data_IF_430400120665
#
_entry.id   IF_430400120665
#
_cell.length_a   1.000
_cell.length_b   1.000
_cell.length_c   1.000
_cell.angle_alpha   90.00
_cell.angle_beta   90.00
_cell.angle_gamma   90.00
#
_symmetry.space_group_name_H-M   'P 1'
#
loop_
_entity.id
_entity.type
_entity.pdbx_description
1 polymer ?
#
# COMPACT_ATOMS: atom_id res chain seq x y z
N UNK A 1 -9.09 1.60 -24.65
CA UNK A 1 -9.00 2.83 -25.18
C UNK A 1 -8.40 3.55 -24.06
N UNK A 2 -7.09 4.96 -24.41
CA UNK A 2 -5.99 5.22 -23.87
C UNK A 2 -7.01 6.03 -22.25
N UNK A 3 -7.67 6.94 -22.67
CA UNK A 3 -8.16 7.73 -22.01
C UNK A 3 -8.69 7.12 -20.47
N UNK A 4 -9.44 6.25 -20.58
CA UNK A 4 -9.95 5.02 -19.64
C UNK A 4 -8.87 4.59 -19.10
N UNK A 5 -7.76 4.01 -19.81
CA UNK A 5 -6.61 3.29 -18.94
C UNK A 5 -5.66 3.92 -18.17
N UNK A 6 -5.86 6.13 -18.66
CA UNK A 6 -5.74 6.54 -17.28
C UNK A 6 -6.36 7.35 -16.19
N UNK A 7 -7.47 6.92 -16.84
CA UNK A 7 -8.25 7.08 -15.49
C UNK A 7 -8.13 5.96 -14.54
N UNK A 8 -8.17 4.67 -14.68
CA UNK A 8 -7.54 3.76 -14.09
C UNK A 8 -6.52 3.56 -13.11
N UNK A 9 -5.72 3.87 -14.06
CA UNK A 9 -4.18 3.94 -13.26
C UNK A 9 -4.27 5.10 -11.90
N UNK A 10 -5.14 6.45 -12.40
CA UNK A 10 -5.33 7.69 -11.56
C UNK A 10 -6.37 7.19 -10.09
N UNK A 11 -7.25 5.92 -10.47
CA UNK A 11 -8.05 5.19 -9.08
C UNK A 11 -6.84 4.88 -8.59
N UNK A 12 -5.59 3.69 -9.49
CA UNK A 12 -4.84 2.99 -8.13
C UNK A 12 -3.44 4.09 -8.12
N UNK A 13 -3.17 5.20 -8.65
CA UNK A 13 -2.30 5.81 -7.45
C UNK A 13 -3.04 6.41 -6.66
N UNK A 14 -4.23 6.63 -6.45
CA UNK A 14 -4.58 7.47 -5.00
C UNK A 14 -4.59 5.66 -3.92
N UNK A 15 -5.27 5.24 -4.38
CA UNK A 15 -4.90 3.50 -3.51
C UNK A 15 -3.74 3.38 -3.19
N UNK A 16 -2.44 3.20 -3.99
CA UNK A 16 -0.92 2.89 -3.72
C UNK A 16 -0.67 4.48 -2.60
N UNK A 17 -1.22 5.42 -2.71
CA UNK A 17 -0.70 6.55 -2.08
C UNK A 17 -1.20 6.39 -0.57
N UNK A 18 -2.41 6.26 -0.43
CA UNK A 18 -3.19 5.39 0.85
C UNK A 18 -2.29 4.27 1.77
N UNK A 19 -2.09 3.20 0.89
CA UNK A 19 -1.65 2.23 1.31
C UNK A 19 0.05 2.77 1.90
N UNK A 20 0.92 3.43 0.95
CA UNK A 20 2.15 4.01 2.00
C UNK A 20 1.96 4.55 2.53
N UNK A 21 0.72 5.20 2.86
CA UNK A 21 0.83 6.35 3.92
C UNK A 21 0.28 5.60 5.49
N UNK A 22 -0.39 3.98 5.48
CA UNK A 22 -0.93 3.31 6.01
C UNK A 22 0.27 2.61 6.49
N UNK A 23 1.44 1.67 5.33
CA UNK A 23 2.62 1.64 6.10
C UNK A 23 3.28 2.09 6.64
N UNK A 24 3.56 3.33 6.61
CA UNK A 24 4.39 4.33 7.64
C UNK A 24 3.93 4.38 8.74
N UNK A 25 2.63 3.93 8.85
CA UNK A 25 2.67 4.06 10.25
C UNK A 25 3.28 2.55 10.89
N UNK A 26 4.13 1.38 10.61
CA UNK A 26 4.42 0.49 11.28
C UNK A 26 6.09 0.95 10.62
N UNK A 27 6.58 1.91 10.09
CA UNK A 27 8.02 1.80 9.80
C UNK A 27 8.48 3.41 9.23
N UNK A 28 8.97 2.81 8.39
CA UNK A 28 9.55 4.18 7.47
C UNK A 28 8.56 4.31 5.98
N UNK A 29 8.77 5.38 6.21
CA UNK A 29 7.69 5.47 4.29
C UNK A 29 8.85 5.39 3.49
N UNK A 30 8.32 4.57 2.70
CA UNK A 30 9.12 3.92 1.63
C UNK A 30 8.82 4.65 0.04
N UNK A 31 7.65 5.53 -0.14
CA UNK A 31 7.15 6.14 -1.49
C UNK A 31 7.76 7.88 -1.15
N UNK A 32 8.23 8.42 -1.74
CA UNK A 32 9.25 9.61 -2.13
C UNK A 32 8.34 10.27 -2.74
N UNK A 33 7.51 9.76 -3.94
CA UNK A 33 6.63 10.39 -4.95
C UNK A 33 5.91 9.49 -5.75
N UNK A 34 4.75 9.79 -6.17
CA UNK A 34 3.85 8.78 -7.08
C UNK A 34 3.64 9.86 -7.87
N UNK A 35 3.56 9.22 -9.40
CA UNK A 35 3.14 10.10 -10.89
C UNK A 35 2.54 9.35 -11.99
N UNK A 36 1.85 9.35 -12.63
CA UNK A 36 1.09 8.42 -13.72
C UNK A 36 1.88 9.03 -15.20
N UNK A 37 2.41 8.35 -15.92
CA UNK A 37 2.82 8.68 -17.22
C UNK A 37 1.43 8.69 -18.10
N UNK A 38 1.25 9.43 -18.51
CA UNK A 38 -0.34 9.72 -19.51
C UNK A 38 0.30 9.63 -20.89
N UNK A 39 1.18 8.85 -21.54
CA UNK A 39 1.16 8.57 -22.62
C UNK A 39 1.41 6.94 -22.58
N UNK A 40 1.57 6.54 -21.60
CA UNK A 40 1.63 4.52 -21.73
C UNK A 40 0.28 4.25 -20.35
N UNK A 41 -0.36 5.59 -19.68
CA UNK A 41 -0.84 5.19 -18.22
C UNK A 41 0.00 4.57 -17.66
N UNK A 42 0.82 4.50 -17.45
CA UNK A 42 1.48 3.49 -16.15
C UNK A 42 1.85 4.43 -15.26
N UNK A 43 1.72 3.46 -14.13
CA UNK A 43 2.25 4.33 -12.61
C UNK A 43 3.66 4.23 -12.32
N UNK A 44 4.25 5.56 -11.75
CA UNK A 44 5.73 5.74 -11.74
C UNK A 44 5.63 5.78 -10.30
N UNK A 45 6.31 5.03 -9.57
CA UNK A 45 6.46 4.98 -8.29
C UNK A 45 8.34 5.75 -7.85
N UNK A 46 8.29 6.69 -6.90
CA UNK A 46 10.11 6.38 -6.73
C UNK A 46 10.06 6.41 -5.36
N UNK A 47 10.59 4.99 -5.03
CA UNK A 47 10.83 4.36 -4.05
C UNK A 47 12.25 4.45 -3.50
N UNK A 48 12.26 4.53 -1.76
CA UNK A 48 13.58 5.04 -1.41
C UNK A 48 14.77 4.02 -1.69
N UNK A 49 14.62 3.06 -1.67
CA UNK A 49 15.62 1.84 -1.39
C UNK A 49 15.67 1.52 -3.29
N UNK A 50 14.69 1.34 -3.95
CA UNK A 50 14.74 0.54 -5.68
C UNK A 50 14.78 1.73 -6.32
N UNK A 51 14.59 3.40 -6.28
CA UNK A 51 14.63 3.88 -7.28
C UNK A 51 13.13 4.31 -7.96
N UNK A 52 13.13 4.65 -8.82
CA UNK A 52 12.27 4.97 -9.73
C UNK A 52 11.60 3.90 -10.34
N UNK A 53 10.23 2.73 -10.23
CA UNK A 53 10.02 1.80 -10.97
C UNK A 53 8.28 2.41 -11.62
N UNK A 54 8.45 2.17 -12.57
CA UNK A 54 7.29 1.86 -13.68
C UNK A 54 6.76 0.33 -13.73
N UNK A 55 5.37 0.69 -13.36
CA UNK A 55 4.20 -0.23 -13.84
C UNK A 55 2.98 -0.10 -14.30
N UNK A 56 2.42 -1.45 -14.80
CA UNK A 56 1.22 -0.77 -15.87
C UNK A 56 0.75 -1.19 -14.34
N UNK A 57 -1.00 -1.03 -15.06
CA UNK A 57 -2.07 -1.12 -13.53
C UNK A 57 -1.96 -2.64 -13.16
N UNK A 58 -1.86 -3.39 -14.33
CA UNK A 58 -1.63 -5.28 -13.38
C UNK A 58 -0.55 -5.33 -12.56
N UNK A 59 0.70 -5.45 -13.57
CA UNK A 59 1.64 -5.25 -12.34
C UNK A 59 1.82 -4.62 -10.88
N UNK A 60 1.16 -3.07 -11.05
CA UNK A 60 1.34 -2.83 -9.86
C UNK A 60 -0.03 -3.38 -8.90
N UNK A 61 -0.63 -4.06 -9.14
CA UNK A 61 -1.71 -4.68 -8.42
C UNK A 61 -1.17 -6.32 -8.10
N UNK A 62 -0.12 -6.60 -8.48
CA UNK A 62 0.44 -7.52 -8.54
C UNK A 62 1.91 -7.56 -7.82
N UNK A 63 2.23 -6.00 -7.48
CA UNK A 63 3.64 -6.12 -6.69
C UNK A 63 2.97 -5.56 -5.71
N UNK A 64 1.82 -5.32 -5.44
CA UNK A 64 1.03 -4.38 -3.71
C UNK A 64 0.18 -6.00 -3.08
N UNK A 65 -0.20 -6.87 -4.01
CA UNK A 65 -0.62 -7.80 -3.49
C UNK A 65 0.97 -8.77 -3.10
N UNK A 66 2.09 -8.73 -3.70
CA UNK A 66 3.14 -9.20 -2.83
C UNK A 66 3.94 -8.88 -1.65
N UNK A 67 3.43 -7.36 -2.03
CA UNK A 67 3.92 -6.54 -0.89
C UNK A 67 3.43 -6.98 0.82
N UNK A 68 2.32 -7.38 0.77
CA UNK A 68 1.36 -8.04 2.07
C UNK A 68 1.42 -9.57 2.12
N UNK A 69 1.66 -10.49 1.15
CA UNK A 69 0.92 -11.64 1.13
C UNK A 69 2.64 -12.57 0.90
N UNK A 70 3.74 -11.89 0.50
CA UNK A 70 4.75 -12.24 -0.49
C UNK A 70 4.88 -13.11 -1.45
N UNK A 71 6.00 -13.30 -1.99
CA UNK A 71 6.37 -13.94 -3.23
C UNK A 71 6.92 -15.64 -3.46
N UNK A 72 5.72 -16.39 -3.15
CA UNK A 72 5.72 -18.03 -3.29
C UNK A 72 6.34 -18.46 -1.89
N UNK A 73 6.99 -19.34 -1.89
CA UNK A 73 7.81 -19.40 -0.34
C UNK A 73 7.68 -18.36 0.68
N UNK A 74 8.49 -17.12 -0.05
CA UNK A 74 9.10 -15.90 0.89
C UNK A 74 7.90 -14.84 1.42
N UNK A 75 7.80 -15.00 3.19
CA UNK A 75 6.66 -14.22 3.33
C UNK A 75 7.13 -13.24 3.02
N UNK A 76 6.35 -12.19 3.00
CA UNK A 76 6.10 -10.41 3.23
C UNK A 76 6.55 -10.13 4.95
N UNK A 77 7.09 -9.24 4.55
CA UNK A 77 7.27 -8.37 6.40
C UNK A 77 6.05 -7.73 6.87
N UNK A 78 5.16 -7.63 6.10
CA UNK A 78 3.57 -6.50 6.46
C UNK A 78 2.67 -7.68 7.52
N UNK A 79 2.29 -8.59 7.47
CA UNK A 79 1.98 -9.41 8.77
C UNK A 79 3.08 -9.29 9.99
N UNK A 80 4.27 -9.10 9.65
CA UNK A 80 5.18 -9.68 11.24
C UNK A 80 5.19 -8.15 11.66
N UNK A 81 5.05 -6.80 10.49
CA UNK A 81 5.34 -5.93 11.70
C UNK A 81 4.19 -5.49 12.43
N UNK A 82 2.81 -5.78 11.63
CA UNK A 82 1.64 -5.58 12.55
C UNK A 82 1.39 -6.56 13.80
N UNK A 83 2.08 -7.12 14.12
CA UNK A 83 2.54 -8.49 14.77
C UNK A 83 3.31 -7.86 15.88
N UNK A 84 4.41 -7.34 15.57
CA UNK A 84 5.23 -6.61 16.23
C UNK A 84 4.66 -5.82 17.18
N UNK A 85 4.20 -4.73 16.01
CA UNK A 85 3.22 -3.24 16.77
C UNK A 85 2.30 -3.79 17.92
N UNK A 86 1.56 -4.55 17.00
CA UNK A 86 0.72 -5.25 18.05
C UNK A 86 1.06 -5.62 19.70
N UNK A 87 2.44 -6.52 19.74
CA UNK A 87 3.27 -6.73 20.86
C UNK A 87 3.51 -5.63 21.79
N UNK A 88 3.72 -4.80 21.08
CA UNK A 88 4.41 -3.47 21.59
C UNK A 88 2.99 -2.40 22.54
N UNK A 89 1.99 -2.96 22.67
CA UNK A 89 0.69 -2.50 23.32
C UNK A 89 0.79 -2.16 24.89
N UNK A 90 1.18 -3.38 25.09
CA UNK A 90 1.27 -2.83 26.78
C UNK A 90 1.94 -1.78 27.25
N UNK A 91 3.62 -1.84 26.34
CA UNK A 91 4.55 -0.96 26.88
C UNK A 91 3.48 0.67 26.67
N UNK A 92 2.99 0.77 25.15
CA UNK A 92 2.73 2.05 25.02
C UNK A 92 1.42 2.51 25.43
N UNK A 93 0.85 1.28 26.18
CA UNK A 93 -0.44 1.63 27.41
C UNK A 93 0.13 2.77 28.45
N UNK A 94 1.59 1.86 28.52
CA UNK A 94 2.18 3.08 30.06
C UNK A 94 3.37 4.13 29.78
N UNK A 95 3.65 4.37 28.30
CA UNK A 95 3.83 5.37 27.54
C UNK A 95 2.79 7.02 27.18
N UNK A 96 1.61 6.43 26.76
CA UNK A 96 0.65 7.40 26.07
C UNK A 96 -0.31 7.86 26.82
N UNK A 97 -0.98 8.85 26.45
CA UNK A 97 -2.27 9.41 27.12
C UNK A 97 -3.68 8.39 26.62
N UNK A 98 -4.47 8.74 27.64
CA UNK A 98 -5.74 7.75 26.51
C UNK A 98 -6.33 7.63 25.20
N UNK A 99 -5.78 8.79 25.00
CA UNK A 99 -6.79 9.68 23.68
C UNK A 99 -5.96 9.15 22.31
N UNK A 100 -4.19 8.97 23.12
CA UNK A 100 -2.93 8.43 22.17
C UNK A 100 -3.10 7.35 22.06
N UNK A 101 -3.01 6.64 22.84
CA UNK A 101 -3.33 5.05 22.73
C UNK A 101 -4.05 4.26 22.06
N UNK A 102 -5.59 5.07 22.37
CA UNK A 102 -6.68 4.25 21.91
C UNK A 102 -6.60 4.69 20.07
N UNK A 103 -5.94 5.73 19.74
CA UNK A 103 -6.10 6.37 18.07
C UNK A 103 -4.70 5.49 17.63
N UNK A 104 -3.53 5.05 18.14
CA UNK A 104 -2.25 4.13 18.21
C UNK A 104 -2.91 2.76 17.91
N UNK A 105 -3.51 2.15 18.95
CA UNK A 105 -4.39 0.63 18.18
C UNK A 105 -5.04 0.65 17.40
N UNK A 106 -5.61 1.75 17.38
CA UNK A 106 -7.04 1.92 15.85
C UNK A 106 -6.33 2.15 14.98
N UNK A 107 -5.63 2.44 14.35
CA UNK A 107 -4.09 2.71 13.45
C UNK A 107 -3.97 1.65 13.35
N UNK A 108 -3.32 0.50 14.15
CA UNK A 108 -2.43 -0.32 13.45
C UNK A 108 -3.60 -1.33 13.12
N UNK A 109 -4.22 -2.10 13.76
CA UNK A 109 -5.69 -2.67 13.03
C UNK A 109 -6.37 -1.83 11.85
N UNK A 110 -6.25 -0.51 11.35
CA UNK A 110 -7.09 0.15 10.46
C UNK A 110 -6.14 -0.11 9.18
N UNK A 111 -4.65 0.01 9.53
CA UNK A 111 -3.69 -0.29 8.80
C UNK A 111 -3.59 -1.79 8.02
N UNK A 112 -4.20 -2.67 9.04
CA UNK A 112 -3.80 -4.22 8.63
C UNK A 112 -5.35 -4.58 7.75
N UNK A 113 -6.12 -4.03 7.94
CA UNK A 113 -7.61 -4.22 7.42
C UNK A 113 -8.00 -3.50 5.84
N UNK A 114 -7.37 -2.20 5.99
CA UNK A 114 -7.58 -0.83 4.56
C UNK A 114 -6.53 -1.63 3.77
N UNK A 115 -5.07 -1.90 4.01
CA UNK A 115 -3.97 -2.23 3.05
C UNK A 115 -4.83 -3.35 2.35
N UNK A 116 -5.59 -4.39 2.97
CA UNK A 116 -6.19 -5.50 2.65
C UNK A 116 -7.00 -5.31 0.89
N UNK A 117 -7.91 -4.22 1.47
CA UNK A 117 -9.31 -3.95 0.97
C UNK A 117 -8.50 -3.18 0.06
N UNK A 118 -7.20 -2.38 -0.17
CA UNK A 118 -6.78 -1.46 -1.25
C UNK A 118 -6.07 -2.73 -2.06
N UNK A 119 -5.21 -3.92 -1.89
CA UNK A 119 -4.80 -4.43 -2.32
C UNK A 119 -6.21 -5.21 -3.81
N UNK A 120 -7.03 -6.00 -2.80
CA UNK A 120 -8.38 -6.06 -3.37
C UNK A 120 -9.07 -5.34 -4.45
N UNK A 121 -9.08 -3.93 -4.30
CA UNK A 121 -9.57 -2.94 -5.27
C UNK A 121 -9.10 -2.92 -6.20
N UNK A 122 -6.97 -2.42 -6.33
CA UNK A 122 -6.56 -2.55 -7.27
C UNK A 122 -6.04 -3.69 -7.93
N UNK A 123 -6.49 -5.04 -7.84
CA UNK A 123 -7.05 -6.35 -8.18
C UNK A 123 -8.36 -6.32 -9.27
N UNK A 124 -8.97 -5.50 -8.78
CA UNK A 124 -10.31 -5.29 -9.51
C UNK A 124 -10.11 -4.01 -10.79
N UNK A 125 -9.07 -2.80 -10.64
CA UNK A 125 -9.05 -2.41 -11.31
C UNK A 125 -8.04 -2.75 -12.38
N UNK A 126 -7.26 -3.91 -11.83
CA UNK A 126 -6.44 -4.72 -12.72
C UNK A 126 -6.90 -5.42 -14.08
N UNK A 127 -8.32 -6.14 -13.64
CA UNK A 127 -9.22 -6.56 -14.25
C UNK A 127 -9.62 -5.71 -15.36
N UNK A 128 -10.24 -4.62 -14.75
CA UNK A 128 -10.95 -3.84 -16.20
C UNK A 128 -10.26 -2.78 -16.79
N UNK A 129 -8.56 -2.89 -16.15
CA UNK A 129 -7.44 -2.26 -17.16
C UNK A 129 -7.40 -3.11 -18.50
N UNK A 130 -7.29 -5.08 -18.15
CA UNK A 130 -7.21 -5.73 -18.92
C UNK A 130 -8.04 -5.29 -19.71
N UNK A 131 -9.27 -5.40 -19.71
CA UNK A 131 -10.41 -5.47 -20.76
C UNK A 131 -10.67 -3.96 -21.82
N UNK A 132 -9.58 -3.56 -21.23
CA UNK A 132 -9.33 -2.19 -22.35
C UNK A 132 -8.77 -1.94 -23.75
#
# INVERSE_FOLDING_TARGET
MLGKKIEIARKSVDLIREFFSLEAILGENLCRGIEINKETASIIINDLYEGVLEYDVEKAAIAFEERINGWGPCSSGFYDAIEEEKNCFDDKFSELSKDEFINYVGSIYYTEYRCEEIVKELKELAEEYKEL
#
